data_IF_863182266408
#
_entry.id   IF_863182266408
#
_cell.length_a   1.000
_cell.length_b   1.000
_cell.length_c   1.000
_cell.angle_alpha   90.00
_cell.angle_beta   90.00
_cell.angle_gamma   90.00
#
_symmetry.space_group_name_H-M   'P 1'
#
loop_
_entity.id
_entity.type
_entity.pdbx_description
1 polymer ?
#
# COMPACT_ATOMS: atom_id res chain seq x y z
N UNK A 1 -34.31 17.03 -71.02
CA UNK A 1 -34.48 17.93 -69.48
C UNK A 1 -34.49 16.86 -68.69
N UNK A 2 -33.61 15.83 -68.15
CA UNK A 2 -33.00 15.64 -66.61
C UNK A 2 -32.97 16.49 -65.63
N UNK A 3 -33.42 16.34 -64.73
CA UNK A 3 -33.14 17.17 -62.98
C UNK A 3 -32.62 17.11 -62.33
N UNK A 4 -31.04 16.62 -62.27
CA UNK A 4 -29.81 16.36 -61.14
C UNK A 4 -30.44 16.47 -59.76
N UNK A 5 -30.62 15.42 -59.00
CA UNK A 5 -31.22 15.61 -57.74
C UNK A 5 -29.31 15.56 -57.07
N UNK A 6 -29.35 16.76 -56.42
CA UNK A 6 -28.09 16.93 -55.20
C UNK A 6 -27.88 16.12 -53.89
N UNK A 7 -27.17 14.59 -54.05
CA UNK A 7 -26.93 14.23 -52.86
C UNK A 7 -26.61 15.31 -51.65
N UNK A 8 -26.85 15.89 -50.37
CA UNK A 8 -25.77 16.27 -49.55
C UNK A 8 -26.27 15.57 -47.94
N UNK A 9 -25.38 15.03 -47.05
CA UNK A 9 -25.37 14.57 -46.32
C UNK A 9 -24.81 15.86 -45.07
N UNK A 10 -25.96 15.49 -43.86
CA UNK A 10 -25.71 16.48 -43.66
C UNK A 10 -25.35 15.87 -42.15
N UNK A 11 -24.52 16.58 -41.58
CA UNK A 11 -23.62 16.62 -40.19
C UNK A 11 -23.68 15.34 -38.98
N UNK A 12 -22.28 14.98 -39.23
CA UNK A 12 -21.86 14.58 -37.77
C UNK A 12 -21.02 14.91 -37.68
N UNK A 13 -20.56 16.18 -36.46
CA UNK A 13 -20.19 16.74 -35.88
C UNK A 13 -20.54 16.93 -34.05
N UNK A 14 -21.21 15.82 -33.38
CA UNK A 14 -20.98 15.89 -31.80
C UNK A 14 -20.34 14.53 -31.48
N UNK A 15 -19.01 14.06 -31.02
CA UNK A 15 -18.79 13.22 -30.10
C UNK A 15 -16.59 13.41 -30.14
N UNK A 16 -16.62 14.64 -29.96
CA UNK A 16 -15.37 14.49 -29.49
C UNK A 16 -14.60 15.75 -28.61
N UNK A 17 -15.54 16.26 -27.92
CA UNK A 17 -14.84 17.42 -26.84
C UNK A 17 -15.17 16.44 -25.37
N UNK A 18 -16.56 15.80 -25.39
CA UNK A 18 -16.94 15.14 -24.21
C UNK A 18 -16.07 14.03 -23.79
N UNK A 19 -14.91 13.36 -24.57
CA UNK A 19 -13.85 12.23 -24.05
C UNK A 19 -12.88 13.16 -23.75
N UNK A 20 -12.36 14.24 -23.96
CA UNK A 20 -11.44 15.05 -23.84
C UNK A 20 -11.27 15.03 -22.04
N UNK A 21 -12.17 15.52 -21.60
CA UNK A 21 -12.58 16.16 -20.00
C UNK A 21 -12.41 14.80 -19.63
N UNK A 22 -13.04 13.45 -19.41
CA UNK A 22 -12.87 12.70 -18.57
C UNK A 22 -11.48 12.20 -18.77
N UNK A 23 -10.59 11.80 -19.87
CA UNK A 23 -9.30 11.26 -19.90
C UNK A 23 -8.28 12.23 -19.52
N UNK A 24 -8.67 13.62 -19.46
CA UNK A 24 -7.49 14.48 -18.35
C UNK A 24 -8.20 14.65 -17.22
N UNK A 25 -9.38 14.42 -16.44
CA UNK A 25 -9.67 14.51 -14.65
C UNK A 25 -9.15 12.71 -14.23
N UNK A 26 -9.31 11.73 -15.58
CA UNK A 26 -8.73 10.35 -14.60
C UNK A 26 -7.44 10.08 -14.44
N UNK A 27 -6.47 11.09 -15.83
CA UNK A 27 -5.12 10.97 -15.50
C UNK A 27 -4.61 12.17 -14.59
N UNK A 28 -5.31 13.36 -14.42
CA UNK A 28 -4.91 13.44 -13.11
C UNK A 28 -5.04 12.94 -11.62
N UNK A 29 -6.59 12.63 -11.74
CA UNK A 29 -6.16 11.50 -10.34
C UNK A 29 -5.17 10.68 -10.55
N UNK A 30 -4.84 10.25 -11.30
CA UNK A 30 -3.88 8.88 -11.54
C UNK A 30 -2.32 9.56 -11.37
N UNK A 31 -2.48 10.72 -11.95
CA UNK A 31 -0.53 11.34 -11.08
C UNK A 31 -1.24 12.09 -10.23
N UNK A 32 -2.16 12.33 -9.26
CA UNK A 32 -2.25 12.89 -7.62
C UNK A 32 -1.49 11.55 -6.95
N UNK A 33 -2.15 10.24 -7.73
CA UNK A 33 -1.81 9.24 -7.21
C UNK A 33 -0.19 8.41 -7.39
N UNK A 34 0.03 8.99 -8.22
CA UNK A 34 1.48 8.62 -8.58
C UNK A 34 2.27 9.58 -7.68
N UNK A 35 2.15 10.92 -6.91
CA UNK A 35 2.84 11.49 -6.78
C UNK A 35 3.10 11.27 -5.27
N UNK A 36 2.33 10.12 -4.84
CA UNK A 36 2.71 9.27 -3.66
C UNK A 36 3.89 8.71 -3.24
N UNK A 37 5.00 8.66 -4.34
CA UNK A 37 6.39 8.19 -4.26
C UNK A 37 7.34 8.53 -3.49
N UNK A 38 6.69 9.59 -2.53
CA UNK A 38 7.93 10.26 -1.55
C UNK A 38 7.76 9.97 -0.36
N UNK A 39 6.47 8.91 -0.03
CA UNK A 39 6.38 8.93 1.30
C UNK A 39 7.02 7.55 2.36
N UNK A 40 8.28 7.73 2.87
CA UNK A 40 8.53 6.38 3.61
C UNK A 40 7.60 6.42 4.92
N UNK A 41 6.67 4.92 4.66
CA UNK A 41 5.92 4.20 5.82
C UNK A 41 6.56 3.60 6.91
N UNK A 42 6.60 4.43 7.77
CA UNK A 42 6.87 3.64 9.12
C UNK A 42 6.27 2.85 10.23
N UNK A 43 6.98 1.99 10.28
CA UNK A 43 6.43 0.43 11.44
C UNK A 43 7.03 0.99 12.76
N UNK A 44 6.35 1.16 13.66
CA UNK A 44 6.24 1.48 15.34
C UNK A 44 5.97 0.72 16.05
N UNK A 45 6.24 -0.39 17.09
CA UNK A 45 5.68 -1.09 17.92
C UNK A 45 5.22 -0.72 18.64
N UNK A 46 4.41 -0.43 19.55
CA UNK A 46 3.92 0.36 20.89
C UNK A 46 3.42 -0.52 22.12
N UNK A 47 3.35 -0.04 22.69
CA UNK A 47 2.49 -0.92 23.97
C UNK A 47 1.07 -1.60 24.27
N UNK A 48 0.69 -2.41 24.39
CA UNK A 48 -0.42 -3.09 24.39
C UNK A 48 -1.81 -1.91 24.18
N UNK A 49 -2.57 -2.09 23.06
CA UNK A 49 -3.55 -1.34 22.90
C UNK A 49 -4.81 -1.56 22.03
N UNK A 50 -5.86 -1.31 22.03
CA UNK A 50 -7.20 -1.44 21.22
C UNK A 50 -7.62 -0.12 20.22
N UNK A 51 -7.15 0.54 20.94
CA UNK A 51 -7.23 2.41 20.18
C UNK A 51 -5.94 3.15 20.02
N UNK A 52 -5.76 3.96 19.36
CA UNK A 52 -4.67 4.66 19.16
C UNK A 52 -4.55 5.82 20.35
N UNK A 53 -6.23 6.18 21.23
CA UNK A 53 -6.31 7.36 21.85
C UNK A 53 -5.53 6.10 23.72
N UNK A 54 -5.55 5.04 23.58
CA UNK A 54 -5.50 4.41 24.41
C UNK A 54 -4.17 4.71 24.93
N UNK A 55 -3.21 4.91 23.95
CA UNK A 55 -1.42 4.99 24.30
C UNK A 55 -1.25 6.47 25.14
N UNK A 56 -1.06 6.47 26.31
CA UNK A 56 -1.03 7.79 26.71
C UNK A 56 0.23 8.49 26.70
N UNK A 57 1.23 7.68 26.64
CA UNK A 57 2.62 8.73 26.18
C UNK A 57 3.02 8.22 24.63
N UNK A 58 2.43 8.51 23.85
CA UNK A 58 2.43 8.22 22.26
C UNK A 58 3.80 8.64 21.84
N UNK A 59 4.30 10.05 22.01
CA UNK A 59 5.74 10.40 21.37
C UNK A 59 6.98 9.72 22.32
N UNK A 60 7.02 9.76 23.79
CA UNK A 60 7.81 8.73 24.37
C UNK A 60 8.18 7.29 23.99
N UNK A 61 6.93 6.29 23.84
CA UNK A 61 6.94 5.02 23.01
C UNK A 61 7.84 5.25 21.49
N UNK A 62 7.61 6.16 20.54
CA UNK A 62 7.80 6.55 19.60
C UNK A 62 9.19 6.49 19.63
N UNK A 63 9.87 7.52 20.45
CA UNK A 63 11.59 8.24 20.35
C UNK A 63 12.11 6.70 21.33
N UNK A 64 11.49 5.81 22.19
CA UNK A 64 12.08 4.58 22.32
C UNK A 64 12.54 3.30 21.12
N UNK A 65 11.47 3.10 20.36
CA UNK A 65 11.15 2.45 19.00
C UNK A 65 11.79 3.01 17.92
N UNK A 66 12.74 4.29 18.21
CA UNK A 66 12.89 4.36 16.51
C UNK A 66 13.97 3.69 16.23
N UNK A 67 14.98 3.23 16.62
CA UNK A 67 15.93 1.87 16.08
C UNK A 67 15.63 0.89 15.50
N UNK A 68 14.53 0.65 15.85
CA UNK A 68 13.59 -0.92 15.86
C UNK A 68 12.35 -0.65 14.75
N UNK A 69 12.14 0.46 13.97
CA UNK A 69 10.78 0.57 12.89
C UNK A 69 11.57 0.04 11.99
N UNK A 70 10.37 -0.63 11.53
CA UNK A 70 10.61 -0.93 9.66
C UNK A 70 10.45 0.11 9.02
N UNK A 71 10.91 0.61 8.50
CA UNK A 71 10.93 1.67 7.64
C UNK A 71 10.74 0.97 5.69
N UNK A 72 9.28 1.19 5.50
CA UNK A 72 9.12 0.72 4.08
C UNK A 72 9.28 2.01 3.19
N UNK A 73 10.31 2.95 2.64
CA UNK A 73 10.27 3.64 1.99
C UNK A 73 10.36 3.19 0.94
N UNK A 74 9.58 4.09 -0.05
CA UNK A 74 9.27 4.29 -1.57
C UNK A 74 8.19 2.82 -1.88
N UNK A 75 8.75 1.73 -1.12
CA UNK A 75 8.40 0.24 -1.81
C UNK A 75 6.89 -0.23 -1.16
N UNK A 76 6.38 0.61 0.03
CA UNK A 76 5.33 0.14 -0.22
C UNK A 76 4.09 -0.11 -0.74
N UNK A 77 4.38 0.31 -1.67
CA UNK A 77 3.38 0.27 -3.02
C UNK A 77 3.58 -0.98 -3.61
N UNK A 78 4.85 -1.21 -3.93
CA UNK A 78 5.54 -2.38 -4.70
C UNK A 78 4.94 -3.54 -3.70
N UNK A 79 5.14 -3.65 -2.27
CA UNK A 79 5.19 -4.73 -2.06
C UNK A 79 3.41 -4.64 -1.29
N UNK A 80 2.76 -3.76 -1.16
CA UNK A 80 0.72 -3.98 -1.14
C UNK A 80 0.67 -4.39 -2.78
N UNK A 81 1.40 -4.34 -4.10
CA UNK A 81 1.03 -4.81 -4.96
C UNK A 81 1.48 -6.45 -5.25
N UNK A 82 2.51 -6.76 -4.48
CA UNK A 82 2.52 -8.31 -4.27
C UNK A 82 2.11 -8.89 -3.27
N UNK A 83 1.73 -8.42 -2.48
CA UNK A 83 0.62 -9.27 -1.57
C UNK A 83 -0.81 -9.27 -1.98
N UNK A 84 -1.19 -8.24 -2.22
CA UNK A 84 -2.98 -8.54 -3.27
C UNK A 84 -2.83 -8.46 -4.63
N UNK A 85 -1.78 -8.67 -5.21
CA UNK A 85 -1.78 -8.78 -6.72
C UNK A 85 -3.01 -7.95 -7.37
N UNK A 86 -2.48 -7.08 -7.20
CA UNK A 86 -3.63 -5.97 -8.16
C UNK A 86 -2.63 -5.18 -7.98
N UNK A 87 -2.59 -4.02 -8.93
CA UNK A 87 -2.34 -2.82 -9.89
C UNK A 87 -2.99 -1.69 -8.98
N UNK A 88 -3.82 -1.75 -8.54
CA UNK A 88 -4.85 -1.03 -7.40
C UNK A 88 -4.61 -1.11 -5.64
N UNK A 89 -3.69 -1.13 -5.18
CA UNK A 89 -3.63 -1.35 -3.08
C UNK A 89 -3.78 -1.08 -2.73
N UNK A 90 -5.36 -0.17 -2.75
CA UNK A 90 -6.29 0.87 -2.10
C UNK A 90 -7.80 0.77 -2.54
N UNK A 91 -7.46 -0.53 -3.26
CA UNK A 91 -9.04 -1.11 -3.85
C UNK A 91 -9.71 -1.98 -2.93
N UNK A 92 -8.99 -2.59 -1.85
CA UNK A 92 -9.67 -3.01 -0.68
C UNK A 92 -9.22 -3.06 0.30
N UNK A 93 -9.27 -2.27 1.19
CA UNK A 93 -8.87 -1.82 2.93
C UNK A 93 -8.87 -2.67 4.11
N UNK A 94 -10.03 -3.95 2.99
CA UNK A 94 -10.18 -4.74 4.20
C UNK A 94 -9.76 -5.87 4.50
N UNK A 95 -9.06 -6.12 3.49
CA UNK A 95 -7.83 -7.50 3.32
C UNK A 95 -6.66 -7.43 4.57
N UNK A 96 -6.19 -8.50 4.17
CA UNK A 96 -4.93 -8.76 6.18
C UNK A 96 -3.67 -8.20 4.91
N UNK A 97 -3.40 -8.48 3.54
CA UNK A 97 -1.79 -7.90 3.44
C UNK A 97 -2.53 -6.03 3.59
N UNK A 98 -3.64 -5.11 3.22
CA UNK A 98 -3.74 -4.10 3.05
C UNK A 98 -3.44 -3.57 5.13
N UNK A 99 -4.22 -4.31 5.92
CA UNK A 99 -3.95 -3.95 6.87
C UNK A 99 -2.27 -4.10 7.60
N UNK A 100 -1.66 -5.16 7.23
CA UNK A 100 -0.24 -4.94 7.22
C UNK A 100 -0.02 -3.96 7.18
N UNK A 101 0.18 -2.88 5.64
CA UNK A 101 0.55 -2.11 5.33
C UNK A 101 0.45 -1.07 5.54
N UNK A 102 -0.76 -1.03 6.20
CA UNK A 102 -1.18 0.94 6.04
C UNK A 102 -2.12 0.86 7.57
N UNK A 103 -2.67 -0.50 8.06
CA UNK A 103 -3.17 -0.47 9.15
C UNK A 103 -4.21 0.46 8.81
N UNK A 104 -5.59 0.26 10.16
CA UNK A 104 -6.81 0.79 10.06
C UNK A 104 -5.96 2.94 10.81
N UNK A 105 -6.73 3.36 9.17
CA UNK A 105 -6.98 4.39 9.42
C UNK A 105 -6.95 5.18 10.56
N UNK A 106 -5.82 6.31 10.90
CA UNK A 106 -6.12 6.52 12.31
C UNK A 106 -5.72 8.33 11.56
N UNK A 107 -5.62 9.02 12.29
CA UNK A 107 -5.06 10.82 11.89
C UNK A 107 -5.24 11.37 13.01
N UNK A 108 -3.35 11.09 13.34
CA UNK A 108 -3.58 12.09 14.53
C UNK A 108 -1.84 12.63 14.46
N UNK A 109 -1.35 13.67 14.13
CA UNK A 109 -0.29 14.69 14.34
C UNK A 109 1.21 14.58 15.25
N UNK A 110 2.20 13.65 14.77
CA UNK A 110 3.25 13.55 16.13
C UNK A 110 4.45 14.23 15.37
N UNK A 111 5.64 14.65 16.47
CA UNK A 111 6.60 15.31 16.11
C UNK A 111 7.40 14.66 14.63
N UNK A 112 7.02 13.16 14.77
CA UNK A 112 7.83 12.40 13.66
C UNK A 112 7.35 12.05 12.54
N UNK A 113 6.11 12.77 12.22
CA UNK A 113 5.00 13.09 11.34
C UNK A 113 3.76 12.54 11.18
N UNK A 114 3.36 12.37 10.56
CA UNK A 114 1.39 12.12 10.82
C UNK A 114 1.24 10.48 10.34
N UNK A 115 0.40 10.12 11.89
CA UNK A 115 -0.18 8.55 11.70
C UNK A 115 -1.15 8.38 10.82
N UNK A 116 -0.91 7.87 9.70
CA UNK A 116 -2.01 7.31 9.09
C UNK A 116 -2.34 6.10 8.87
N UNK A 117 -2.11 4.98 10.35
CA UNK A 117 -2.46 3.76 10.75
C UNK A 117 -2.50 3.19 11.81
N UNK A 118 -3.28 2.49 12.42
CA UNK A 118 -2.98 1.90 13.71
C UNK A 118 -3.47 0.51 13.98
N UNK A 119 -2.98 -1.01 14.53
CA UNK A 119 -3.65 -1.98 14.39
C UNK A 119 -3.23 -1.87 15.81
N UNK A 120 -4.89 -2.61 16.45
CA UNK A 120 -4.93 -2.89 17.72
C UNK A 120 -4.23 -4.18 18.11
N UNK A 121 -3.47 -4.49 19.04
CA UNK A 121 -3.03 -6.00 19.58
C UNK A 121 -3.85 -7.03 19.69
N UNK A 122 -5.23 -6.82 19.62
CA UNK A 122 -5.97 -7.87 19.36
C UNK A 122 -6.22 -8.22 17.97
N UNK A 123 -5.51 -7.51 16.43
CA UNK A 123 -5.28 -7.54 15.19
C UNK A 123 -3.68 -8.34 15.01
N UNK A 124 -3.05 -8.17 15.60
CA UNK A 124 -1.86 -9.07 15.16
C UNK A 124 -1.56 -9.98 15.12
N UNK A 125 -2.62 -11.08 16.11
CA UNK A 125 -2.85 -12.21 15.63
C UNK A 125 -3.10 -12.95 14.56
N UNK A 126 -4.04 -12.20 13.18
CA UNK A 126 -5.06 -12.54 12.42
C UNK A 126 -3.80 -12.10 11.69
N UNK A 127 -2.50 -11.35 11.38
CA UNK A 127 -1.50 -10.98 10.10
C UNK A 127 -0.24 -12.02 10.45
N UNK A 128 0.04 -12.06 11.80
CA UNK A 128 0.80 -13.17 12.23
C UNK A 128 0.45 -14.55 11.53
N UNK A 129 -0.92 -15.18 11.46
CA UNK A 129 -1.63 -16.51 10.98
C UNK A 129 -1.41 -16.30 9.49
N UNK A 130 -1.47 -15.11 8.73
CA UNK A 130 -2.05 -14.70 7.90
C UNK A 130 -0.03 -14.99 6.70
N UNK A 131 0.55 -14.82 7.62
CA UNK A 131 2.53 -14.50 7.23
C UNK A 131 3.13 -16.14 7.20
N UNK A 132 2.37 -16.71 8.31
CA UNK A 132 2.93 -18.67 7.96
C UNK A 132 1.81 -19.01 7.54
N UNK A 133 0.79 -18.57 7.09
CA UNK A 133 0.06 -19.60 6.09
C UNK A 133 0.42 -19.13 4.60
N UNK A 134 0.95 -17.94 4.35
CA UNK A 134 1.60 -17.96 2.61
C UNK A 134 3.14 -18.30 2.74
N UNK A 135 3.90 -18.43 4.20
CA UNK A 135 5.26 -18.68 4.61
C UNK A 135 6.26 -17.55 3.97
N UNK A 136 5.55 -16.42 4.30
CA UNK A 136 6.23 -15.03 4.04
C UNK A 136 7.18 -15.16 5.06
N UNK A 137 7.76 -15.67 5.90
CA UNK A 137 8.64 -15.64 7.08
C UNK A 137 10.02 -15.91 6.48
N UNK A 138 9.90 -16.64 4.71
CA UNK A 138 10.91 -17.18 3.97
C UNK A 138 11.26 -16.52 3.06
N UNK A 139 12.63 -16.53 2.37
CA UNK A 139 12.45 -16.45 1.41
C UNK A 139 11.65 -16.90 0.12
N UNK A 140 11.96 -18.24 0.37
CA UNK A 140 11.27 -19.44 -0.64
C UNK A 140 9.69 -19.08 -0.93
N UNK A 141 9.21 -18.79 0.49
CA UNK A 141 7.74 -18.47 0.65
C UNK A 141 7.59 -17.24 -0.19
N UNK A 142 7.68 -16.25 0.34
CA UNK A 142 7.96 -15.06 -0.09
C UNK A 142 8.20 -14.67 -2.18
N UNK A 143 9.39 -15.34 -2.55
CA UNK A 143 9.55 -16.16 -3.69
C UNK A 143 8.02 -16.77 -4.63
N UNK A 144 7.84 -17.72 -4.11
CA UNK A 144 6.22 -18.32 -4.47
C UNK A 144 5.48 -17.43 -4.73
N UNK A 145 5.55 -16.41 -3.47
CA UNK A 145 4.27 -15.17 -3.99
C UNK A 145 4.49 -14.43 -5.16
N UNK A 146 5.29 -13.82 -4.87
CA UNK A 146 6.19 -13.09 -6.23
C UNK A 146 5.87 -13.81 -7.70
N UNK A 147 6.08 -15.08 -7.86
CA UNK A 147 6.30 -16.02 -8.65
C UNK A 147 5.17 -16.00 -9.53
N UNK A 148 4.16 -15.94 -8.87
CA UNK A 148 2.43 -15.83 -9.03
C UNK A 148 1.84 -14.83 -9.05
N UNK A 149 2.18 -13.79 -9.38
CA UNK A 149 1.54 -12.53 -9.20
C UNK A 149 1.19 -12.67 -11.07
N UNK A 150 -0.27 -11.77 -11.15
CA UNK A 150 -0.69 -11.57 -12.33
C UNK A 150 0.19 -10.81 -13.52
N UNK A 151 0.08 -11.16 -14.77
CA UNK A 151 0.74 -10.40 -15.62
C UNK A 151 1.07 -8.89 -15.81
N UNK A 152 0.00 -8.64 -15.11
CA UNK A 152 -0.19 -7.58 -15.31
C UNK A 152 0.32 -6.50 -14.38
N UNK A 153 0.26 -6.92 -12.75
CA UNK A 153 1.28 -7.05 -11.72
C UNK A 153 2.55 -6.80 -12.01
N UNK A 154 3.35 -8.25 -12.60
CA UNK A 154 4.50 -7.90 -13.24
C UNK A 154 5.18 -6.68 -13.81
N UNK A 155 4.21 -6.34 -14.79
CA UNK A 155 4.15 -5.84 -15.57
C UNK A 155 4.63 -4.27 -14.93
N UNK A 156 3.34 -3.67 -13.99
CA UNK A 156 3.22 -2.31 -13.33
C UNK A 156 4.68 -2.49 -12.87
N UNK A 157 5.23 -3.68 -11.96
CA UNK A 157 6.13 -3.60 -10.89
C UNK A 157 7.48 -3.37 -12.06
N UNK A 158 7.43 -4.24 -12.79
CA UNK A 158 8.81 -3.72 -13.92
C UNK A 158 9.31 -1.82 -14.55
N UNK A 159 7.86 -1.52 -14.79
CA UNK A 159 7.89 -0.67 -15.61
C UNK A 159 8.49 0.65 -14.26
N UNK A 160 7.46 0.52 -12.98
CA UNK A 160 7.69 1.12 -11.85
C UNK A 160 9.51 0.91 -10.94
N UNK A 161 10.42 0.45 -11.94
CA UNK A 161 11.90 -0.48 -11.82
C UNK A 161 11.97 -0.78 -10.11
N UNK A 162 11.18 -1.59 -9.57
CA UNK A 162 10.76 -2.52 -8.27
C UNK A 162 11.99 -2.93 -8.11
N UNK A 163 12.65 -2.99 -6.74
CA UNK A 163 13.41 -3.97 -6.67
C UNK A 163 13.80 -5.44 -6.97
N UNK A 164 14.65 -6.35 -7.49
CA UNK A 164 14.34 -7.57 -6.97
C UNK A 164 14.13 -8.20 -5.59
N UNK A 165 13.48 -9.65 -6.27
CA UNK A 165 12.55 -10.41 -5.29
C UNK A 165 13.79 -10.71 -3.62
N UNK A 166 15.12 -10.49 -3.84
CA UNK A 166 15.80 -10.66 -2.77
C UNK A 166 16.49 -9.41 -1.83
N UNK A 167 16.09 -8.30 -2.65
CA UNK A 167 16.15 -7.04 -1.72
C UNK A 167 15.28 -6.33 -1.21
N UNK A 168 13.84 -6.78 -1.97
CA UNK A 168 12.80 -6.55 -1.27
C UNK A 168 12.34 -7.57 -0.09
N UNK A 169 12.80 -8.64 0.03
CA UNK A 169 12.81 -9.31 1.10
C UNK A 169 13.69 -8.96 2.03
N UNK A 170 15.12 -9.07 1.59
CA UNK A 170 15.97 -8.83 2.92
C UNK A 170 15.84 -7.44 3.40
N UNK A 171 15.64 -6.35 2.45
CA UNK A 171 15.51 -4.86 2.95
C UNK A 171 14.35 -4.72 3.91
N UNK A 172 13.35 -5.33 3.10
CA UNK A 172 11.94 -5.15 3.67
C UNK A 172 10.91 -5.85 4.45
N UNK A 173 10.98 -7.44 3.57
CA UNK A 173 9.86 -8.18 4.29
C UNK A 173 9.95 -8.72 5.76
N UNK A 174 11.41 -9.30 5.13
CA UNK A 174 12.31 -10.02 6.56
C UNK A 174 11.67 -9.02 8.07
N UNK A 175 12.27 -7.78 7.87
CA UNK A 175 12.50 -6.84 8.91
C UNK A 175 10.60 -6.75 8.97
N UNK A 176 9.88 -6.48 8.23
CA UNK A 176 8.23 -6.51 8.60
C UNK A 176 7.94 -7.36 9.26
N UNK A 177 8.07 -8.53 8.45
CA UNK A 177 7.81 -10.20 9.52
C UNK A 177 8.42 -10.14 10.87
N UNK A 178 9.54 -9.84 11.10
CA UNK A 178 10.45 -10.01 12.69
C UNK A 178 9.50 -8.66 13.41
N UNK A 179 9.01 -7.89 12.56
CA UNK A 179 8.27 -6.72 13.22
C UNK A 179 6.92 -7.41 13.96
N UNK A 180 6.17 -8.04 13.16
CA UNK A 180 4.92 -8.78 13.23
C UNK A 180 5.22 -9.88 14.41
N UNK A 181 6.08 -10.51 14.48
CA UNK A 181 6.51 -11.48 15.47
C UNK A 181 6.58 -11.38 16.54
N UNK A 182 7.81 -10.06 16.46
CA UNK A 182 7.78 -9.88 18.26
C UNK A 182 6.53 -9.08 18.52
N UNK A 183 5.87 -8.13 17.46
CA UNK A 183 4.83 -7.67 18.32
C UNK A 183 3.63 -8.58 18.74
N UNK A 184 3.53 -9.68 18.21
CA UNK A 184 2.66 -11.19 18.83
C UNK A 184 3.20 -11.26 20.10
N UNK A 185 4.62 -11.91 20.44
CA UNK A 185 4.74 -12.07 21.53
C UNK A 185 4.88 -11.12 22.61
N UNK A 186 5.18 -9.96 22.28
CA UNK A 186 5.29 -8.77 23.26
C UNK A 186 4.07 -8.31 23.47
N UNK A 187 2.66 -9.02 23.15
CA UNK A 187 1.01 -7.96 23.41
C UNK A 187 1.30 -6.59 22.93
N UNK A 188 2.21 -6.36 21.75
CA UNK A 188 2.17 -4.86 21.43
C UNK A 188 1.29 -4.60 20.11
N UNK A 189 0.75 -3.22 19.99
CA UNK A 189 0.00 -2.49 18.94
C UNK A 189 0.97 -2.17 17.72
N UNK A 190 0.79 -1.95 16.72
CA UNK A 190 1.37 -0.96 15.63
C UNK A 190 1.04 -0.18 15.02
N UNK A 191 1.55 1.16 14.63
CA UNK A 191 1.37 2.52 14.53
C UNK A 191 2.36 2.50 12.92
N UNK A 192 1.35 3.22 12.37
CA UNK A 192 1.85 3.64 11.06
C UNK A 192 2.18 4.87 10.70
N UNK A 193 3.64 5.97 10.41
CA UNK A 193 3.88 6.78 10.13
C UNK A 193 4.17 7.14 8.68
N UNK A 194 3.31 7.85 8.52
CA UNK A 194 3.83 8.84 6.94
C UNK A 194 4.98 9.91 6.96
N UNK A 195 5.98 10.04 6.55
CA UNK A 195 6.82 11.18 6.62
C UNK A 195 7.53 11.40 4.71
#
# INVERSE_FOLDING_TARGET
>A
MMATFSNRPLSEKRSTAFNRGIYQQTSKAIQDKKNAFGISINLYRLAKAEKLEDIKDLEGQLAKTADTKVNLYKITGDIAMIFLNTTDPFSNPTTIPYKMLYGKRAKKSVSVGDVGGFLATTEIPEITQWIKKNKIETFEGFSKVYDNLSKEVKKELEEMGTEDKADLFTGYVRPMVVLYFTALENNNSVVFIGQ
#
